data_IF_670873397144
#
_entry.id   IF_670873397144
#
_cell.length_a   1.000
_cell.length_b   1.000
_cell.length_c   1.000
_cell.angle_alpha   90.00
_cell.angle_beta   90.00
_cell.angle_gamma   90.00
#
_symmetry.space_group_name_H-M   'P 1'
#
loop_
_entity.id
_entity.type
_entity.pdbx_description
1 polymer ?
#
# COMPACT_ATOMS: atom_id res chain seq x y z
N UNK A 1 16.45 -24.02 -17.00
CA UNK A 1 17.17 -23.57 -16.31
C UNK A 1 16.40 -22.86 -15.18
N UNK A 2 17.03 -22.82 -13.85
CA UNK A 2 16.06 -22.08 -12.82
C UNK A 2 17.11 -20.49 -13.53
N UNK A 3 15.63 -19.57 -13.59
CA UNK A 3 15.80 -18.32 -13.28
C UNK A 3 16.89 -17.51 -12.37
N UNK A 4 17.91 -17.36 -12.20
CA UNK A 4 18.84 -16.52 -11.23
C UNK A 4 18.02 -15.19 -11.02
N UNK A 5 17.68 -15.29 -9.62
CA UNK A 5 17.44 -14.06 -9.39
C UNK A 5 18.53 -13.15 -8.79
N UNK A 6 18.42 -12.29 -9.14
CA UNK A 6 19.40 -11.09 -9.14
C UNK A 6 19.91 -11.07 -7.95
N UNK A 7 21.25 -10.26 -7.43
CA UNK A 7 21.78 -10.05 -5.82
C UNK A 7 20.71 -8.72 -5.33
N UNK A 8 20.08 -8.25 -6.36
CA UNK A 8 19.60 -7.05 -5.67
C UNK A 8 18.28 -7.45 -5.24
N UNK A 9 17.59 -8.57 -6.05
CA UNK A 9 16.62 -9.07 -5.52
C UNK A 9 16.35 -10.04 -4.34
N UNK A 10 17.74 -10.84 -4.34
CA UNK A 10 17.64 -11.80 -3.21
C UNK A 10 17.93 -10.59 -1.71
N UNK A 11 18.59 -9.65 -2.05
CA UNK A 11 18.82 -8.35 -0.70
C UNK A 11 17.80 -7.53 -0.27
N UNK A 12 16.91 -7.58 -1.50
CA UNK A 12 15.33 -7.43 -1.07
C UNK A 12 13.92 -8.53 -0.35
N UNK A 13 14.64 -9.32 -0.80
CA UNK A 13 13.81 -10.45 -0.03
C UNK A 13 14.47 -10.66 1.42
N UNK A 14 15.84 -10.64 1.18
CA UNK A 14 16.41 -10.66 2.56
C UNK A 14 16.16 -9.44 3.90
N UNK A 15 15.99 -8.11 3.27
CA UNK A 15 15.64 -7.35 4.04
C UNK A 15 13.82 -7.39 4.76
N UNK A 16 13.33 -7.96 3.37
CA UNK A 16 11.69 -7.87 3.41
C UNK A 16 11.84 -9.59 4.88
N UNK A 17 12.64 -10.30 4.83
CA UNK A 17 11.96 -11.22 5.96
C UNK A 17 12.83 -10.74 7.37
N UNK A 18 14.24 -9.70 7.33
CA UNK A 18 14.52 -9.34 8.09
C UNK A 18 13.47 -8.55 8.76
N UNK A 19 12.70 -7.54 8.11
CA UNK A 19 11.69 -6.80 8.37
C UNK A 19 10.79 -7.63 9.26
N UNK A 20 10.29 -8.79 8.59
CA UNK A 20 9.44 -10.21 9.09
C UNK A 20 9.87 -10.52 10.19
N UNK A 21 10.85 -10.29 10.87
CA UNK A 21 11.78 -11.09 12.20
C UNK A 21 11.74 -10.39 13.04
N UNK A 22 11.67 -8.99 13.27
CA UNK A 22 11.36 -7.62 14.82
C UNK A 22 9.54 -7.72 15.36
N UNK A 23 9.20 -8.97 15.41
CA UNK A 23 8.04 -9.67 15.88
C UNK A 23 6.70 -8.56 16.69
N UNK A 24 7.50 -7.15 16.20
CA UNK A 24 6.23 -6.16 16.80
C UNK A 24 5.40 -5.56 16.18
N UNK A 25 5.23 -5.80 14.43
CA UNK A 25 3.90 -5.07 13.94
C UNK A 25 3.12 -6.33 13.87
N UNK A 26 1.60 -5.70 13.77
CA UNK A 26 0.80 -6.40 13.86
C UNK A 26 0.32 -7.06 12.48
N UNK A 27 0.09 -8.22 11.94
CA UNK A 27 0.29 -9.38 10.88
C UNK A 27 -1.82 -9.00 10.28
N UNK A 28 -2.39 -8.52 11.23
CA UNK A 28 -3.85 -8.28 10.91
C UNK A 28 -4.40 -7.37 11.88
N UNK A 29 -5.53 -6.90 11.19
CA UNK A 29 -6.66 -6.02 12.55
C UNK A 29 -6.63 -6.58 13.85
N UNK A 30 -7.30 -7.81 13.63
CA UNK A 30 -7.22 -8.40 14.97
C UNK A 30 -5.87 -8.24 16.05
N UNK A 31 -5.51 -8.68 15.73
CA UNK A 31 -3.97 -8.13 16.26
C UNK A 31 -3.32 -7.05 16.54
N UNK A 32 -3.26 -6.09 15.66
CA UNK A 32 -3.37 -4.64 15.87
C UNK A 32 -4.34 -3.81 17.04
N UNK A 33 -5.69 -4.35 16.93
CA UNK A 33 -6.33 -4.08 18.28
C UNK A 33 -6.40 -4.51 19.17
N UNK A 34 -5.75 -5.61 19.61
CA UNK A 34 -5.20 -6.66 20.92
C UNK A 34 -3.84 -6.25 21.26
N UNK A 35 -3.12 -5.48 20.56
CA UNK A 35 -2.24 -5.15 20.82
C UNK A 35 -1.88 -4.20 21.89
N UNK A 36 -0.39 -3.97 22.43
CA UNK A 36 -0.53 -2.62 23.90
C UNK A 36 -0.33 -1.35 23.27
N UNK A 37 0.23 -1.32 22.01
CA UNK A 37 -0.24 -0.03 21.03
C UNK A 37 -1.77 0.10 20.02
N UNK A 38 -2.47 -0.43 20.82
CA UNK A 38 -4.30 -0.74 19.95
C UNK A 38 -4.30 0.89 19.70
N UNK A 39 -4.15 2.08 20.32
CA UNK A 39 -4.78 3.05 20.22
C UNK A 39 -3.95 4.05 19.07
N UNK A 40 -2.50 3.83 19.16
CA UNK A 40 -1.33 3.91 17.78
C UNK A 40 -2.07 3.47 16.96
N UNK A 41 -2.38 2.14 16.64
CA UNK A 41 -2.63 1.84 15.22
C UNK A 41 -3.85 1.82 14.86
N UNK A 42 -4.64 1.95 16.11
CA UNK A 42 -6.57 2.53 15.78
C UNK A 42 -6.03 4.31 14.70
N UNK A 43 -5.37 4.96 15.55
CA UNK A 43 -5.21 6.33 15.42
C UNK A 43 -4.18 5.95 13.48
N UNK A 44 -3.47 5.50 13.56
CA UNK A 44 -2.87 4.98 12.09
C UNK A 44 -4.01 5.04 10.77
N UNK A 45 -4.71 3.85 11.22
CA UNK A 45 -5.69 3.16 10.34
C UNK A 45 -6.78 4.03 9.73
N UNK A 46 -7.25 5.35 11.21
CA UNK A 46 -8.22 6.28 10.61
C UNK A 46 -7.48 7.51 9.96
N UNK A 47 -6.17 7.69 9.86
CA UNK A 47 -5.78 8.58 8.63
C UNK A 47 -5.55 7.99 7.80
N UNK A 48 -5.00 6.72 7.51
CA UNK A 48 -5.26 6.13 6.49
C UNK A 48 -6.70 5.92 5.69
N UNK A 49 -7.88 5.71 6.51
CA UNK A 49 -9.04 5.66 6.19
C UNK A 49 -9.58 7.04 5.58
N UNK A 50 -9.56 8.42 6.55
CA UNK A 50 -9.43 9.78 6.07
C UNK A 50 -8.32 10.13 4.67
N UNK A 51 -7.45 9.78 4.48
CA UNK A 51 -7.12 9.78 3.30
C UNK A 51 -7.53 9.24 1.93
N UNK A 52 -8.11 8.32 2.40
CA UNK A 52 -9.20 7.04 1.08
C UNK A 52 -10.13 8.06 0.45
N UNK A 53 -10.82 8.64 1.83
CA UNK A 53 -11.73 9.17 2.05
C UNK A 53 -11.55 10.48 1.34
N UNK A 54 -10.58 11.62 1.52
CA UNK A 54 -10.49 12.55 0.77
C UNK A 54 -10.27 12.50 -0.25
N UNK A 55 -9.34 11.35 -1.36
CA UNK A 55 -9.05 11.22 -2.45
C UNK A 55 -10.41 10.25 -3.39
N UNK A 56 -11.26 9.96 -2.75
CA UNK A 56 -12.53 9.40 -3.43
C UNK A 56 -12.40 8.14 -3.73
N UNK A 57 -11.42 7.46 -3.16
CA UNK A 57 -11.13 6.09 -3.78
C UNK A 57 -12.05 5.12 -4.01
N UNK A 58 -13.42 5.51 -3.39
CA UNK A 58 -14.38 3.99 -3.38
C UNK A 58 -15.58 4.99 -3.00
N UNK A 59 -17.11 4.55 -3.97
CA UNK A 59 -18.63 4.27 -3.31
C UNK A 59 -18.79 3.34 -2.71
N UNK A 60 -19.65 3.57 -1.68
CA UNK A 60 -20.51 1.99 -1.43
C UNK A 60 -21.77 2.05 -2.91
N UNK A 61 -22.01 0.54 -2.81
CA UNK A 61 -22.62 0.51 -3.67
C UNK A 61 -23.55 -0.55 -3.03
N UNK A 62 -24.85 -1.45 -3.69
CA UNK A 62 -25.44 -2.32 -3.03
C UNK A 62 -24.75 -3.68 -3.89
N UNK A 63 -24.68 -4.74 -3.41
CA UNK A 63 -23.10 -5.96 -3.87
C UNK A 63 -24.29 -6.50 -5.46
N UNK A 64 -23.87 -6.48 -6.86
CA UNK A 64 -24.29 -6.50 -7.90
C UNK A 64 -24.22 -8.64 -7.50
N UNK A 65 -25.47 -9.10 -7.98
CA UNK A 65 -25.66 -10.44 -7.80
C UNK A 65 -23.96 -11.34 -8.84
N UNK A 66 -23.86 -12.36 -8.42
CA UNK A 66 -22.66 -13.05 -9.19
C UNK A 66 -21.51 -12.42 -9.60
N UNK A 67 -21.35 -10.44 -9.24
CA UNK A 67 -20.15 -10.13 -9.55
C UNK A 67 -19.21 -10.88 -8.49
N UNK A 68 -17.79 -10.81 -8.54
CA UNK A 68 -16.47 -11.14 -7.75
C UNK A 68 -16.34 -9.86 -7.15
N UNK A 69 -15.88 -10.15 -5.79
CA UNK A 69 -15.17 -9.46 -5.16
C UNK A 69 -13.67 -9.51 -4.64
N UNK A 70 -13.15 -8.67 -4.30
CA UNK A 70 -11.91 -8.50 -3.97
C UNK A 70 -11.66 -8.03 -2.28
N UNK A 71 -11.03 -9.04 -1.82
CA UNK A 71 -10.76 -9.10 -0.53
C UNK A 71 -9.73 -7.75 -0.04
N UNK A 72 -9.67 -6.79 1.08
CA UNK A 72 -8.85 -6.33 1.91
C UNK A 72 -7.84 -6.68 2.51
N UNK A 73 -6.72 -6.22 3.39
CA UNK A 73 -5.95 -6.33 4.63
C UNK A 73 -5.26 -4.92 4.77
N UNK A 74 -5.62 -5.08 6.29
CA UNK A 74 -4.47 -4.08 6.59
C UNK A 74 -3.31 -4.26 6.27
N UNK A 75 -2.04 -3.56 6.44
CA UNK A 75 -0.89 -3.49 6.48
C UNK A 75 -0.19 -2.60 7.74
N UNK A 76 0.45 -3.30 8.62
CA UNK A 76 1.23 -2.34 9.65
C UNK A 76 2.91 -2.25 9.51
N UNK A 77 2.95 -0.98 10.09
CA UNK A 77 4.76 -0.82 9.52
C UNK A 77 5.04 0.42 11.09
N UNK A 78 6.19 0.06 11.51
CA UNK A 78 6.96 0.74 12.35
C UNK A 78 7.87 1.44 11.62
N UNK A 79 7.29 3.06 11.65
CA UNK A 79 8.76 3.59 10.86
C UNK A 79 9.50 4.47 11.77
N UNK A 80 10.97 4.58 11.94
CA UNK A 80 11.39 4.96 13.01
C UNK A 80 11.41 7.09 12.33
N UNK A 81 11.22 7.60 13.49
CA UNK A 81 11.45 8.86 13.35
C UNK A 81 13.33 9.42 12.42
N UNK A 82 12.46 10.45 11.57
CA UNK A 82 13.73 11.61 10.61
C UNK A 82 14.62 11.33 12.06
N UNK A 83 15.87 11.40 11.39
CA UNK A 83 17.05 11.59 12.16
C UNK A 83 17.29 12.24 13.11
N UNK A 84 17.31 12.24 14.36
CA UNK A 84 17.50 12.89 15.80
C UNK A 84 16.46 12.72 16.23
N UNK A 85 15.18 12.21 15.94
CA UNK A 85 14.50 12.21 16.57
C UNK A 85 14.00 10.66 17.31
N UNK A 86 13.58 10.11 18.38
CA UNK A 86 13.66 8.94 18.75
C UNK A 86 11.97 7.83 18.97
N UNK A 87 11.27 9.24 17.74
CA UNK A 87 9.97 8.71 17.91
C UNK A 87 9.69 7.98 16.85
N UNK A 88 9.17 6.36 17.35
CA UNK A 88 8.93 5.43 16.35
C UNK A 88 7.55 6.10 16.01
N UNK A 89 7.54 6.13 14.62
CA UNK A 89 5.54 6.42 13.63
C UNK A 89 5.43 4.77 13.22
N UNK A 90 3.79 5.20 13.96
CA UNK A 90 2.92 3.58 13.17
C UNK A 90 2.21 3.99 11.58
N UNK A 91 2.74 3.30 11.42
CA UNK A 91 1.54 3.60 10.00
C UNK A 91 0.72 2.19 9.96
N UNK A 92 -0.35 2.28 9.36
CA UNK A 92 -1.33 1.36 8.54
C UNK A 92 -1.38 1.87 6.75
N UNK A 93 -1.76 0.73 6.43
CA UNK A 93 -1.92 0.88 5.18
C UNK A 93 -3.04 -0.02 4.67
N UNK A 94 -4.57 0.78 3.82
CA UNK A 94 -5.35 -0.84 3.41
C UNK A 94 -4.78 -1.23 2.06
N UNK A 95 -4.82 -2.32 1.82
CA UNK A 95 -4.19 -3.02 0.51
C UNK A 95 -5.60 -4.21 -0.07
N UNK A 96 -5.74 -3.87 -1.29
CA UNK A 96 -6.44 -5.21 -1.79
C UNK A 96 -5.71 -6.11 -2.43
N UNK A 97 -6.62 -7.52 -1.59
CA UNK A 97 -6.12 -8.73 -2.26
C UNK A 97 -5.75 -9.06 -4.00
N UNK A 98 -5.10 -8.73 -4.29
CA UNK A 98 -5.30 -8.04 -5.96
C UNK A 98 -4.70 -10.00 -6.74
N UNK A 99 -3.88 -10.50 -5.83
CA UNK A 99 -3.76 -12.01 -6.34
C UNK A 99 -5.19 -12.77 -7.13
N UNK A 100 -6.34 -12.48 -6.21
CA UNK A 100 -7.25 -13.15 -6.72
C UNK A 100 -7.96 -12.47 -8.08
N UNK A 101 -7.18 -11.82 -8.55
CA UNK A 101 -7.47 -10.84 -10.24
C UNK A 101 -7.75 -11.71 -10.99
N UNK A 102 -7.69 -11.88 -12.45
CA UNK A 102 -6.91 -12.15 -13.33
C UNK A 102 -6.72 -11.61 -15.09
N UNK A 103 -5.84 -11.39 -15.17
CA UNK A 103 -5.45 -10.71 -16.54
C UNK A 103 -6.24 -11.12 -17.71
N UNK A 104 -6.32 -9.96 -18.22
CA UNK A 104 -7.58 -10.24 -19.55
C UNK A 104 -9.07 -9.91 -19.01
N UNK A 105 -9.24 -10.07 -17.58
CA UNK A 105 -10.77 -9.62 -16.97
C UNK A 105 -10.48 -8.70 -15.74
N UNK A 106 -10.02 -8.37 -15.37
CA UNK A 106 -9.68 -7.67 -13.92
C UNK A 106 -8.61 -6.74 -13.89
N UNK A 107 -8.07 -6.59 -15.29
CA UNK A 107 -6.80 -6.13 -15.28
C UNK A 107 -6.18 -5.93 -16.80
N UNK A 108 -5.66 -5.31 -17.39
CA UNK A 108 -5.15 -5.44 -19.28
C UNK A 108 -3.55 -5.21 -18.96
N UNK A 109 -3.11 -4.19 -17.67
CA UNK A 109 -1.29 -4.37 -17.24
C UNK A 109 -1.01 -4.58 -16.30
N UNK A 110 0.09 -5.42 -16.35
CA UNK A 110 0.74 -5.93 -14.69
C UNK A 110 1.15 -5.00 -13.97
N UNK A 111 2.01 -3.75 -14.52
CA UNK A 111 2.71 -3.10 -13.83
C UNK A 111 2.99 -1.70 -14.47
N UNK A 112 3.09 -0.86 -13.26
CA UNK A 112 3.51 0.05 -13.59
C UNK A 112 5.26 0.06 -13.40
N UNK A 113 6.33 0.85 -14.45
CA UNK A 113 7.66 0.68 -14.28
C UNK A 113 8.46 1.01 -13.57
N UNK A 114 9.34 0.00 -12.58
CA UNK A 114 10.34 0.45 -11.36
C UNK A 114 11.25 0.90 -12.43
N UNK A 115 11.85 2.11 -11.82
CA UNK A 115 12.94 2.94 -11.86
C UNK A 115 14.22 1.84 -11.69
N UNK A 116 15.16 2.02 -12.46
CA UNK A 116 16.18 0.83 -12.18
C UNK A 116 17.61 1.78 -11.34
N UNK A 117 18.14 1.13 -10.66
CA UNK A 117 18.73 1.86 -9.81
C UNK A 117 20.29 2.60 -10.48
N UNK A 118 20.61 1.82 -11.44
CA UNK A 118 21.36 2.34 -12.33
C UNK A 118 20.93 4.05 -13.15
N UNK A 119 19.88 3.74 -13.33
CA UNK A 119 19.34 5.27 -14.32
C UNK A 119 19.38 6.34 -13.22
N UNK A 120 18.76 6.03 -12.02
CA UNK A 120 19.39 7.07 -10.88
C UNK A 120 20.60 7.13 -10.56
N UNK A 121 21.68 6.67 -10.60
CA UNK A 121 22.80 6.65 -10.69
C UNK A 121 23.42 7.73 -11.72
N UNK A 122 23.43 7.10 -13.11
CA UNK A 122 23.16 8.09 -14.44
C UNK A 122 22.66 9.69 -14.09
N UNK A 123 21.28 9.90 -13.72
CA UNK A 123 21.25 11.12 -13.49
C UNK A 123 22.37 11.74 -12.33
N UNK A 124 22.26 11.35 -11.43
CA UNK A 124 23.23 11.71 -10.55
C UNK A 124 24.42 12.38 -10.86
N UNK A 125 24.71 11.34 -11.79
CA UNK A 125 26.30 11.58 -12.53
C UNK A 125 25.90 12.89 -13.18
N UNK A 126 25.22 13.07 -14.39
CA UNK A 126 25.13 14.21 -15.60
C UNK A 126 24.89 14.90 -14.22
N UNK A 127 23.59 15.02 -13.50
CA UNK A 127 23.85 16.22 -12.40
C UNK A 127 25.14 16.89 -11.83
N UNK A 128 25.87 15.71 -11.13
CA UNK A 128 27.40 16.53 -10.44
C UNK A 128 28.18 17.06 -11.58
N UNK A 129 28.28 16.44 -13.09
CA UNK A 129 28.96 16.98 -13.91
C UNK A 129 28.87 18.02 -14.67
N UNK A 130 27.36 18.37 -14.93
CA UNK A 130 27.07 19.85 -15.10
C UNK A 130 26.96 20.92 -14.54
N UNK A 131 27.21 20.52 -12.77
CA UNK A 131 26.97 21.42 -11.65
C UNK A 131 25.48 21.70 -11.94
N UNK A 132 24.45 20.86 -12.15
CA UNK A 132 22.84 21.12 -11.82
C UNK A 132 22.09 21.13 -10.36
N UNK A 133 21.34 22.02 -10.02
CA UNK A 133 20.78 21.83 -9.13
C UNK A 133 19.71 20.95 -9.45
N UNK A 134 19.46 19.85 -7.35
CA UNK A 134 18.72 18.58 -7.92
C UNK A 134 17.86 18.97 -6.16
N UNK A 135 16.48 18.89 -6.76
CA UNK A 135 15.54 18.91 -5.92
C UNK A 135 14.79 17.61 -5.86
N UNK A 136 14.54 16.92 -4.55
CA UNK A 136 13.50 15.79 -4.87
C UNK A 136 12.49 15.82 -4.27
N UNK A 137 11.94 15.61 -5.10
CA UNK A 137 10.14 15.48 -4.62
C UNK A 137 9.47 14.25 -4.22
N UNK A 138 8.22 14.14 -3.34
CA UNK A 138 7.67 12.43 -3.05
C UNK A 138 5.94 13.29 -3.43
N UNK A 139 5.73 12.44 -4.77
CA UNK A 139 4.05 12.63 -4.22
C UNK A 139 3.28 11.81 -3.23
N UNK A 140 2.77 12.52 -2.61
CA UNK A 140 1.74 11.49 -1.69
C UNK A 140 0.25 11.44 -2.51
N UNK A 141 -0.35 10.08 -2.34
CA UNK A 141 -0.79 9.19 -2.90
C UNK A 141 -0.83 8.92 -4.18
N UNK A 142 0.05 9.24 -4.71
CA UNK A 142 0.30 9.31 -6.33
C UNK A 142 -0.82 8.25 -6.67
N UNK A 143 -0.43 7.02 -7.16
CA UNK A 143 -1.39 5.80 -7.35
C UNK A 143 -2.94 5.94 -7.06
N UNK A 144 -3.41 7.23 -6.73
CA UNK A 144 -4.93 7.65 -5.92
C UNK A 144 -5.23 8.74 -6.49
N UNK A 145 -4.45 9.15 -7.83
CA UNK A 145 -5.08 9.82 -8.95
C UNK A 145 -5.21 9.62 -9.79
N UNK A 146 -5.25 8.39 -10.28
CA UNK A 146 -5.18 7.86 -11.86
C UNK A 146 -6.98 7.37 -11.67
N UNK A 147 -7.31 7.29 -12.94
CA UNK A 147 -8.80 6.88 -12.56
C UNK A 147 -8.94 5.23 -13.03
N UNK A 148 -9.73 4.46 -12.48
CA UNK A 148 -9.54 3.31 -12.71
C UNK A 148 -10.80 2.99 -13.61
N UNK A 149 -10.24 2.41 -15.30
CA UNK A 149 -11.27 1.81 -15.85
C UNK A 149 -11.81 0.89 -15.82
N UNK A 150 -11.23 -0.24 -15.01
CA UNK A 150 -12.35 -1.44 -14.53
C UNK A 150 -13.07 -1.47 -13.08
N UNK A 151 -14.46 -1.72 -13.29
CA UNK A 151 -15.30 -2.03 -11.98
C UNK A 151 -14.62 -2.82 -11.53
N UNK A 152 -14.13 -2.56 -10.36
CA UNK A 152 -13.32 -3.13 -9.39
C UNK A 152 -14.09 -3.31 -8.15
N UNK A 153 -15.08 -4.35 -7.63
CA UNK A 153 -15.99 -4.33 -6.20
C UNK A 153 -15.29 -4.73 -5.16
N UNK A 154 -14.84 -4.34 -3.80
CA UNK A 154 -13.72 -4.55 -2.97
C UNK A 154 -14.83 -4.86 -1.58
N UNK A 155 -14.24 -5.69 -1.05
CA UNK A 155 -14.54 -5.50 0.33
C UNK A 155 -14.49 -4.67 1.12
N UNK A 156 -15.59 -3.99 2.26
CA UNK A 156 -15.41 -2.45 3.20
C UNK A 156 -14.42 -3.14 4.10
N UNK A 157 -13.58 -2.48 4.75
CA UNK A 157 -12.21 -2.79 5.10
C UNK A 157 -12.65 -3.52 6.82
N UNK A 158 -12.37 -4.59 7.17
CA UNK A 158 -12.60 -4.75 8.71
C UNK A 158 -12.34 -3.50 10.15
N UNK A 159 -13.36 -3.51 10.25
CA UNK A 159 -13.30 -2.52 11.72
C UNK A 159 -13.39 -1.10 11.23
N UNK A 160 -14.06 -0.72 9.79
CA UNK A 160 -14.17 0.36 9.57
C UNK A 160 -15.62 0.20 8.46
N UNK A 161 -16.65 -0.88 8.80
CA UNK A 161 -18.07 -0.59 8.39
C UNK A 161 -18.95 -0.06 8.92
N UNK A 162 -19.55 0.67 8.39
CA UNK A 162 -20.59 1.88 8.87
C UNK A 162 -21.59 1.41 9.19
N UNK A 163 -22.42 1.62 10.15
CA UNK A 163 -23.81 0.94 10.62
C UNK A 163 -24.80 1.22 9.46
N UNK A 164 -25.55 -0.39 9.06
CA UNK A 164 -26.83 -0.72 7.95
C UNK A 164 -26.28 -0.08 7.02
N UNK A 165 -24.56 -0.48 6.58
CA UNK A 165 -23.86 -0.61 5.38
C UNK A 165 -23.44 -2.26 5.43
N UNK A 166 -23.51 -2.70 5.94
CA UNK A 166 -22.87 -4.59 6.27
C UNK A 166 -23.02 -5.11 5.08
N UNK A 167 -24.46 -4.76 4.15
CA UNK A 167 -24.37 -5.77 2.70
C UNK A 167 -24.14 -5.23 1.39
N UNK A 168 -23.24 -3.53 1.67
CA UNK A 168 -22.58 -3.04 0.56
C UNK A 168 -21.26 -3.26 0.54
N UNK A 169 -20.95 -2.80 -0.55
CA UNK A 169 -19.70 -2.87 -1.58
C UNK A 169 -18.93 -1.76 -1.54
N UNK A 170 -17.54 -1.69 -1.67
CA UNK A 170 -16.65 -0.53 -1.98
C UNK A 170 -16.46 -0.69 -3.61
N UNK A 171 -17.26 0.20 -4.51
CA UNK A 171 -16.90 0.29 -5.78
C UNK A 171 -15.73 1.27 -5.76
N UNK A 172 -14.47 0.42 -6.21
CA UNK A 172 -13.18 1.32 -6.41
C UNK A 172 -13.26 2.35 -7.53
N UNK A 173 -12.58 3.36 -7.81
CA UNK A 173 -12.51 5.08 -8.70
C UNK A 173 -10.90 4.94 -9.61
#
# INVERSE_FOLDING_TARGET
>A
MPKRYGIADLISFALMVADEMTGEEPKSYKQAINSRDKLKWLSAMKEEMASLKDNNTWVLVQRPAGRRLVGCKWIFKLKEGVAGSKSVRYKARLVAKGFTQKEGIDFNEVFSPVVKHSSIRVLLAITAYFDLELDQMDVKTAFLHGNLEEEILMAQPEGFIEEGTEDMVCLLK
#
